data_IF_543031339789
#
_entry.id   IF_543031339789
#
_cell.length_a   1.000
_cell.length_b   1.000
_cell.length_c   1.000
_cell.angle_alpha   90.00
_cell.angle_beta   90.00
_cell.angle_gamma   90.00
#
_symmetry.space_group_name_H-M   'P 1'
#
loop_
_entity.id
_entity.type
_entity.pdbx_description
1 polymer ?
#
# COMPACT_ATOMS: atom_id res chain seq x y z
N UNK A 1 -24.99 0.71 19.56
CA UNK A 1 -25.69 -0.46 19.65
C UNK A 1 -25.21 -1.64 19.69
N UNK A 2 -25.07 -2.56 20.71
CA UNK A 2 -25.01 -3.82 21.07
C UNK A 2 -25.25 -4.80 19.90
N UNK A 3 -24.40 -5.57 19.57
CA UNK A 3 -24.35 -6.48 18.47
C UNK A 3 -25.79 -7.54 18.96
N UNK A 4 -25.83 -7.54 19.97
CA UNK A 4 -27.21 -8.22 20.80
C UNK A 4 -28.54 -7.32 20.32
N UNK A 5 -28.45 -5.84 20.55
CA UNK A 5 -29.65 -5.37 20.03
C UNK A 5 -30.21 -4.90 18.71
N UNK A 6 -29.05 -5.39 17.98
CA UNK A 6 -28.87 -5.15 16.45
C UNK A 6 -30.13 -6.17 16.09
N UNK A 7 -29.48 -7.91 16.60
CA UNK A 7 -29.74 -9.04 16.46
C UNK A 7 -31.66 -8.81 16.82
N UNK A 8 -31.60 -8.43 18.06
CA UNK A 8 -33.30 -7.88 18.25
C UNK A 8 -33.85 -7.38 17.45
N UNK A 9 -33.68 -5.89 16.92
CA UNK A 9 -33.94 -5.31 15.96
C UNK A 9 -34.10 -5.95 14.59
N UNK A 10 -33.36 -6.37 14.32
CA UNK A 10 -33.41 -7.69 12.89
C UNK A 10 -34.27 -8.66 12.73
N UNK A 11 -34.49 -9.35 14.39
CA UNK A 11 -35.78 -10.78 14.33
C UNK A 11 -37.04 -9.80 14.33
N UNK A 12 -36.90 -8.46 14.84
CA UNK A 12 -38.56 -7.80 14.98
C UNK A 12 -38.96 -7.48 13.42
N UNK A 13 -38.21 -6.70 12.42
CA UNK A 13 -38.48 -6.17 11.68
C UNK A 13 -38.03 -6.67 10.40
N UNK A 14 -37.23 -7.42 10.36
CA UNK A 14 -37.29 -8.88 9.28
C UNK A 14 -36.84 -9.88 9.34
N UNK A 15 -38.12 -10.74 10.16
CA UNK A 15 -37.86 -12.09 10.38
C UNK A 15 -37.28 -13.04 9.46
N UNK A 16 -37.74 -12.52 8.62
CA UNK A 16 -37.15 -13.53 7.11
C UNK A 16 -35.87 -13.32 6.60
N UNK A 17 -35.14 -12.17 6.62
CA UNK A 17 -33.90 -11.32 6.64
C UNK A 17 -33.22 -12.09 7.96
N UNK A 18 -33.86 -12.27 9.23
CA UNK A 18 -32.98 -12.90 10.16
C UNK A 18 -32.63 -14.09 10.18
N UNK A 19 -33.69 -15.07 9.30
CA UNK A 19 -33.64 -16.33 9.12
C UNK A 19 -32.63 -16.99 8.07
N UNK A 20 -32.36 -15.93 6.71
CA UNK A 20 -31.58 -15.92 5.68
C UNK A 20 -30.45 -15.34 5.55
N UNK A 21 -29.86 -14.18 6.50
CA UNK A 21 -29.06 -13.23 6.44
C UNK A 21 -27.67 -14.22 7.03
N UNK A 22 -26.27 -14.95 6.41
CA UNK A 22 -25.91 -15.34 6.81
C UNK A 22 -24.95 -14.20 7.66
N UNK A 23 -23.61 -14.30 8.43
CA UNK A 23 -22.50 -13.88 8.83
C UNK A 23 -22.10 -13.47 7.87
N UNK A 24 -21.37 -14.24 6.99
CA UNK A 24 -20.71 -13.33 5.83
C UNK A 24 -21.30 -12.59 4.73
N UNK A 25 -22.23 -12.74 4.27
CA UNK A 25 -23.24 -11.48 3.83
C UNK A 25 -23.31 -10.28 4.70
N UNK A 26 -23.63 -10.66 5.72
CA UNK A 26 -23.82 -9.24 6.45
C UNK A 26 -22.35 -8.63 6.87
N UNK A 27 -21.42 -8.80 6.99
CA UNK A 27 -19.98 -8.46 6.97
C UNK A 27 -19.72 -7.98 5.94
N UNK A 28 -19.84 -8.53 4.60
CA UNK A 28 -19.46 -8.05 3.41
C UNK A 28 -21.02 -6.98 3.38
N UNK A 29 -21.97 -6.73 3.31
CA UNK A 29 -22.35 -6.07 2.93
C UNK A 29 -22.56 -4.33 4.04
N UNK A 30 -22.30 -4.93 5.42
CA UNK A 30 -21.43 -3.96 6.40
C UNK A 30 -20.29 -2.78 6.01
N UNK A 31 -19.55 -3.98 5.35
CA UNK A 31 -18.07 -3.55 5.31
C UNK A 31 -18.47 -2.49 3.58
N UNK A 32 -18.57 -2.95 2.83
CA UNK A 32 -18.85 -2.31 1.20
C UNK A 32 -19.82 -1.25 1.84
N UNK A 33 -21.08 -0.77 2.31
CA UNK A 33 -21.99 -0.11 2.43
C UNK A 33 -21.19 0.98 3.28
N UNK A 34 -20.60 0.55 4.56
CA UNK A 34 -19.61 1.33 4.92
C UNK A 34 -18.56 2.52 3.87
N UNK A 35 -18.32 1.54 3.20
CA UNK A 35 -16.99 2.37 2.58
C UNK A 35 -18.04 3.22 1.07
N UNK A 36 -18.91 2.58 0.51
CA UNK A 36 -19.44 3.74 -0.19
C UNK A 36 -20.30 5.06 0.59
N UNK A 37 -20.80 4.60 1.96
CA UNK A 37 -21.29 6.10 3.01
C UNK A 37 -19.87 6.67 3.08
N UNK A 38 -18.65 6.36 3.28
CA UNK A 38 -18.06 7.44 3.53
C UNK A 38 -17.07 8.17 2.40
N UNK A 39 -17.15 7.41 1.17
CA UNK A 39 -17.01 7.43 -0.05
C UNK A 39 -17.83 9.25 -0.76
N UNK A 40 -18.89 8.84 -0.83
CA UNK A 40 -20.12 9.13 -1.56
C UNK A 40 -21.66 9.55 -0.44
N UNK A 41 -21.22 9.04 0.79
CA UNK A 41 -22.78 9.60 1.40
C UNK A 41 -22.98 10.72 1.62
N UNK A 42 -22.31 11.96 1.46
CA UNK A 42 -22.67 13.36 0.84
C UNK A 42 -23.46 14.08 0.34
N UNK A 43 -22.35 13.21 -1.32
CA UNK A 43 -22.67 13.41 -2.70
C UNK A 43 -23.66 12.89 -2.82
N UNK A 44 -23.78 11.80 -2.76
CA UNK A 44 -25.40 10.62 -2.85
C UNK A 44 -26.61 11.18 -2.19
N UNK A 45 -26.47 11.76 -1.19
CA UNK A 45 -27.66 11.76 -0.15
C UNK A 45 -27.91 10.74 0.46
N UNK A 46 -27.17 9.69 0.81
CA UNK A 46 -27.40 8.66 1.18
C UNK A 46 -28.16 9.12 2.67
N UNK A 47 -28.93 7.66 2.86
CA UNK A 47 -29.66 8.17 4.26
C UNK A 47 -30.26 6.64 4.39
N UNK A 48 -31.24 6.42 5.60
CA UNK A 48 -32.00 4.90 5.84
C UNK A 48 -32.95 4.72 4.76
N UNK A 49 -33.64 5.87 4.10
CA UNK A 49 -34.72 5.66 3.20
C UNK A 49 -33.86 5.97 1.77
N UNK A 50 -32.97 6.80 1.93
CA UNK A 50 -32.35 6.93 0.37
C UNK A 50 -31.07 6.03 -0.16
N UNK A 51 -31.30 5.47 -0.63
CA UNK A 51 -30.46 4.32 -1.20
C UNK A 51 -30.25 4.27 -2.56
N UNK A 52 -29.06 5.04 -3.53
CA UNK A 52 -29.34 5.16 -4.82
C UNK A 52 -28.11 4.12 -5.36
N UNK A 53 -27.62 3.37 -4.68
CA UNK A 53 -26.35 2.26 -4.81
C UNK A 53 -26.77 0.87 -4.35
N UNK A 54 -28.00 0.75 -3.80
CA UNK A 54 -28.30 -0.51 -3.52
C UNK A 54 -28.64 -1.64 -5.05
N UNK A 55 -28.84 -1.04 -6.55
CA UNK A 55 -28.25 -2.08 -7.58
C UNK A 55 -26.86 -2.41 -7.65
N UNK A 56 -25.75 -1.15 -7.22
CA UNK A 56 -24.60 -1.45 -7.24
C UNK A 56 -23.94 -2.59 -5.72
N UNK A 57 -24.78 -2.18 -4.74
CA UNK A 57 -24.63 -3.27 -3.73
C UNK A 57 -24.92 -4.69 -4.02
N UNK A 58 -26.27 -4.53 -4.73
CA UNK A 58 -26.72 -6.31 -5.17
C UNK A 58 -25.85 -7.15 -5.78
N UNK A 59 -25.18 -6.16 -6.93
CA UNK A 59 -24.61 -6.94 -8.19
C UNK A 59 -22.92 -7.27 -7.55
N UNK A 60 -22.39 -6.24 -6.72
CA UNK A 60 -21.15 -6.32 -5.76
C UNK A 60 -21.39 -7.19 -5.01
N UNK A 61 -22.40 -7.41 -4.41
CA UNK A 61 -22.09 -8.44 -3.38
C UNK A 61 -22.57 -9.67 -3.99
N UNK A 62 -23.26 -10.15 -4.70
CA UNK A 62 -23.73 -11.35 -5.47
C UNK A 62 -24.45 -12.22 -4.32
N UNK A 63 -25.57 -11.76 -3.38
CA UNK A 63 -25.96 -11.94 -2.14
C UNK A 63 -27.18 -13.00 -2.31
N UNK A 64 -27.29 -14.23 -1.57
CA UNK A 64 -27.48 -15.21 -1.52
C UNK A 64 -28.86 -15.61 -1.02
N UNK A 65 -29.14 -14.10 -0.13
CA UNK A 65 -30.31 -14.03 0.28
C UNK A 65 -31.95 -13.19 -0.48
N UNK A 66 -32.72 -13.45 -0.83
CA UNK A 66 -34.20 -12.49 -1.21
C UNK A 66 -33.57 -11.32 -1.48
N UNK A 67 -33.24 -10.33 -2.63
CA UNK A 67 -32.56 -8.85 -2.87
C UNK A 67 -33.78 -7.95 -2.60
N UNK A 68 -34.84 -8.35 -2.61
CA UNK A 68 -36.40 -7.50 -1.36
C UNK A 68 -35.57 -7.31 -0.16
N UNK A 69 -35.00 -7.83 0.57
CA UNK A 69 -34.30 -7.69 1.66
C UNK A 69 -33.19 -6.57 2.08
N UNK A 70 -32.65 -6.63 1.14
CA UNK A 70 -31.42 -5.55 1.34
C UNK A 70 -31.61 -4.12 1.97
N UNK A 71 -32.57 -3.87 1.36
CA UNK A 71 -33.47 -2.15 1.77
C UNK A 71 -33.42 -2.48 3.20
N UNK A 72 -34.24 -3.81 4.00
CA UNK A 72 -34.36 -4.41 4.68
C UNK A 72 -33.14 -3.75 5.68
N UNK A 73 -31.75 -4.44 5.24
CA UNK A 73 -30.57 -4.68 5.83
C UNK A 73 -29.99 -3.19 5.59
N UNK A 74 -29.94 -2.50 4.69
CA UNK A 74 -29.65 -1.22 4.24
C UNK A 74 -30.45 -0.05 5.74
N UNK A 75 -31.54 -0.46 6.02
CA UNK A 75 -32.41 0.95 7.12
C UNK A 75 -31.85 0.47 8.13
N UNK A 76 -31.42 -1.25 8.50
CA UNK A 76 -30.75 -1.35 9.63
C UNK A 76 -29.58 -1.45 9.71
N UNK A 77 -28.94 -1.56 9.35
CA UNK A 77 -27.74 -0.86 9.25
C UNK A 77 -26.81 0.53 9.24
N UNK A 78 -27.68 1.16 8.82
CA UNK A 78 -26.95 2.45 8.08
C UNK A 78 -26.83 3.61 9.03
N UNK A 79 -27.23 3.35 10.44
CA UNK A 79 -27.01 3.79 12.07
C UNK A 79 -25.77 3.61 11.98
N UNK A 80 -25.24 2.39 12.21
CA UNK A 80 -23.60 1.48 12.25
C UNK A 80 -23.08 1.96 11.19
N UNK A 81 -22.84 2.06 9.44
CA UNK A 81 -21.89 1.92 8.81
C UNK A 81 -21.09 2.37 9.54
N UNK A 82 -20.88 3.97 9.27
CA UNK A 82 -19.59 4.94 9.91
C UNK A 82 -18.82 3.45 10.99
N UNK A 83 -19.29 2.80 12.01
CA UNK A 83 -18.41 1.58 12.93
C UNK A 83 -17.99 0.47 12.36
N UNK A 84 -18.44 0.13 10.97
CA UNK A 84 -18.60 -0.86 10.38
C UNK A 84 -16.98 -0.68 9.29
N UNK A 85 -17.33 0.70 8.60
CA UNK A 85 -15.65 0.83 7.99
C UNK A 85 -14.40 0.45 8.92
N UNK A 86 -14.04 -0.17 8.00
CA UNK A 86 -12.08 -0.63 8.59
C UNK A 86 -11.22 0.38 7.44
N UNK A 87 -10.41 0.88 8.19
CA UNK A 87 -9.58 1.11 7.17
C UNK A 87 -8.06 0.66 7.46
N UNK A 88 -7.81 -0.53 6.26
CA UNK A 88 -6.82 -1.60 6.55
C UNK A 88 -5.45 -0.56 6.67
N UNK A 89 -5.27 -0.20 5.87
CA UNK A 89 -4.04 0.62 5.42
C UNK A 89 -3.83 2.00 7.11
N UNK A 90 -4.97 2.53 7.21
CA UNK A 90 -4.54 3.45 8.52
C UNK A 90 -4.36 2.11 9.92
N UNK A 91 -5.37 1.41 10.12
CA UNK A 91 -5.12 0.41 10.76
C UNK A 91 -3.83 -0.18 11.02
N UNK A 92 -3.50 -0.59 9.69
CA UNK A 92 -1.88 -1.06 9.95
C UNK A 92 -0.42 -0.56 9.69
N UNK A 93 -0.76 0.61 9.94
CA UNK A 93 -0.04 2.17 10.18
C UNK A 93 0.61 2.18 11.43
N UNK A 94 -1.21 2.16 11.88
CA UNK A 94 -1.08 2.76 13.17
C UNK A 94 -0.67 1.92 14.60
N UNK A 95 -1.23 0.56 13.94
CA UNK A 95 -1.19 -0.71 14.79
C UNK A 95 0.02 -2.07 14.48
N UNK A 96 0.37 -2.11 13.52
CA UNK A 96 1.33 -3.54 12.78
C UNK A 96 2.50 -3.29 13.18
N UNK A 97 3.24 -1.69 13.55
CA UNK A 97 4.55 -2.25 14.43
C UNK A 97 4.42 -2.10 16.19
N UNK A 98 3.71 -1.91 16.28
CA UNK A 98 3.52 -2.32 17.99
C UNK A 98 4.01 -3.16 18.44
N UNK A 99 4.80 -2.55 19.92
CA UNK A 99 5.58 -3.82 20.19
C UNK A 99 5.31 -4.75 21.11
N UNK A 100 4.21 -4.57 21.31
CA UNK A 100 2.63 -6.17 21.65
C UNK A 100 3.01 -7.31 21.01
N UNK A 101 3.18 -6.79 19.22
CA UNK A 101 3.17 -7.61 18.40
C UNK A 101 4.57 -8.91 17.93
N UNK A 102 4.73 -9.87 18.10
CA UNK A 102 6.11 -10.88 17.92
C UNK A 102 6.26 -10.40 16.53
N UNK A 103 4.98 -10.92 15.52
CA UNK A 103 5.38 -10.65 14.44
C UNK A 103 4.83 -9.41 13.66
N UNK A 104 6.05 -8.45 13.53
CA UNK A 104 5.91 -6.93 12.93
C UNK A 104 5.47 -6.51 11.79
N UNK A 105 3.69 -6.49 11.19
CA UNK A 105 3.46 -5.99 10.20
C UNK A 105 3.67 -4.62 9.75
N UNK A 106 4.16 -4.87 8.85
CA UNK A 106 4.58 -2.90 8.15
C UNK A 106 3.42 -3.38 6.59
N UNK A 107 3.43 -1.69 6.85
CA UNK A 107 2.26 -1.26 5.75
C UNK A 107 2.49 -1.94 4.26
N UNK A 108 3.76 -1.99 3.70
CA UNK A 108 3.99 -2.73 2.31
C UNK A 108 4.86 -3.22 2.43
N UNK A 109 4.80 -4.96 1.58
CA UNK A 109 5.97 -5.50 1.31
C UNK A 109 6.64 -5.12 -0.16
N UNK A 110 7.92 -4.82 -0.14
CA UNK A 110 8.13 -4.92 -1.47
C UNK A 110 9.06 -5.75 -1.89
N UNK A 111 8.56 -7.00 -3.25
CA UNK A 111 9.15 -7.90 -3.81
C UNK A 111 10.15 -7.44 -5.21
N UNK A 112 10.77 -7.98 -5.95
CA UNK A 112 11.12 -7.80 -7.28
C UNK A 112 10.22 -8.65 -8.24
N UNK A 113 9.84 -7.88 -9.57
CA UNK A 113 8.83 -8.39 -10.56
C UNK A 113 9.47 -9.39 -10.82
N UNK A 114 10.21 -10.38 -10.59
CA UNK A 114 10.43 -11.83 -11.23
C UNK A 114 10.49 -12.82 -9.96
N UNK A 115 9.80 -14.08 -10.72
CA UNK A 115 9.62 -15.30 -10.34
C UNK A 115 11.02 -15.96 -10.61
N UNK A 116 11.62 -16.26 -11.84
CA UNK A 116 12.91 -16.94 -12.10
C UNK A 116 14.30 -15.98 -12.52
N UNK A 117 15.13 -16.11 -12.36
CA UNK A 117 16.64 -15.95 -12.71
C UNK A 117 16.72 -15.18 -14.13
N UNK A 118 16.23 -14.22 -14.30
CA UNK A 118 16.65 -13.34 -15.85
C UNK A 118 17.81 -13.94 -16.84
N UNK A 119 19.08 -14.33 -15.82
CA UNK A 119 20.65 -14.57 -15.92
C UNK A 119 20.67 -15.67 -16.70
N UNK A 120 20.51 -16.53 -15.37
CA UNK A 120 21.14 -18.35 -15.75
C UNK A 120 20.03 -18.84 -16.54
N UNK A 121 18.56 -18.91 -15.84
CA UNK A 121 17.46 -19.16 -16.08
C UNK A 121 17.15 -19.50 -17.87
N UNK A 122 17.52 -20.55 -18.46
CA UNK A 122 17.16 -20.36 -19.60
C UNK A 122 15.70 -21.56 -19.37
N UNK A 123 14.85 -21.11 -19.76
CA UNK A 123 13.44 -21.99 -19.85
C UNK A 123 13.17 -21.60 -18.12
N UNK A 124 13.15 -20.84 -17.39
CA UNK A 124 12.35 -20.73 -15.88
C UNK A 124 13.06 -21.67 -15.12
N UNK A 125 14.14 -22.50 -15.40
CA UNK A 125 14.94 -23.77 -14.62
C UNK A 125 15.26 -22.96 -13.09
N UNK A 126 15.51 -21.95 -12.90
CA UNK A 126 16.07 -21.40 -11.77
C UNK A 126 15.33 -20.22 -11.26
N UNK A 127 14.87 -20.84 -10.02
CA UNK A 127 13.40 -20.05 -9.34
C UNK A 127 14.54 -19.13 -8.24
N UNK A 128 13.78 -18.14 -8.17
CA UNK A 128 14.44 -16.90 -7.20
C UNK A 128 13.64 -17.30 -5.67
N UNK A 129 14.44 -17.72 -4.68
CA UNK A 129 14.44 -17.70 -3.17
C UNK A 129 14.70 -16.49 -2.09
N UNK A 130 13.74 -16.71 -1.34
CA UNK A 130 14.11 -15.58 -0.39
C UNK A 130 15.44 -15.81 0.29
N UNK A 131 16.22 -14.92 -0.02
CA UNK A 131 17.94 -14.42 0.31
C UNK A 131 17.73 -13.81 2.18
N UNK A 132 16.89 -12.93 2.08
CA UNK A 132 16.67 -11.65 3.24
C UNK A 132 15.54 -11.20 2.99
N UNK A 133 15.47 -10.32 4.85
CA UNK A 133 14.22 -9.19 4.43
C UNK A 133 15.09 -8.46 5.59
N UNK A 134 14.65 -6.88 5.04
CA UNK A 134 15.09 -5.51 5.21
C UNK A 134 14.35 -4.37 5.74
N UNK A 135 13.99 -4.21 7.01
CA UNK A 135 12.79 -3.10 7.06
C UNK A 135 13.64 -1.65 6.42
N UNK A 136 12.41 -0.92 6.35
CA UNK A 136 12.89 0.47 5.55
C UNK A 136 11.55 1.67 5.83
N UNK A 137 11.72 2.82 5.17
CA UNK A 137 10.47 3.62 4.96
C UNK A 137 10.43 3.42 3.61
N UNK A 138 8.91 4.04 3.07
CA UNK A 138 8.76 5.02 1.70
C UNK A 138 7.93 6.43 2.26
N UNK A 139 8.34 6.71 1.30
CA UNK A 139 8.02 8.15 1.63
C UNK A 139 7.30 8.42 0.22
N UNK A 140 6.19 8.99 0.82
CA UNK A 140 5.33 9.52 -0.50
C UNK A 140 4.65 10.83 0.22
N UNK A 141 3.71 11.27 -0.46
CA UNK A 141 2.55 12.39 -0.60
C UNK A 141 1.98 12.87 0.49
N UNK A 142 1.73 11.23 1.12
CA UNK A 142 0.38 11.41 2.37
C UNK A 142 1.55 10.52 3.52
N UNK A 143 2.99 10.72 3.44
CA UNK A 143 3.63 10.48 4.89
C UNK A 143 4.80 9.85 4.66
N UNK A 144 5.10 8.87 5.63
CA UNK A 144 5.69 7.92 5.73
C UNK A 144 5.60 6.52 6.27
N UNK A 145 5.32 6.02 5.11
CA UNK A 145 5.14 4.39 5.34
C UNK A 145 6.11 3.22 5.42
N UNK A 146 6.24 2.19 6.66
CA UNK A 146 6.94 1.56 6.70
C UNK A 146 6.85 0.37 5.91
N UNK A 147 7.96 0.07 5.35
CA UNK A 147 8.35 -1.12 4.59
C UNK A 147 9.10 -2.29 4.96
N UNK A 148 8.80 -3.67 4.47
CA UNK A 148 9.75 -4.52 4.19
C UNK A 148 10.12 -4.95 2.84
N UNK A 149 11.58 -4.76 2.57
CA UNK A 149 11.75 -5.48 1.44
C UNK A 149 12.54 -6.97 1.73
N UNK A 150 11.46 -7.38 0.67
CA UNK A 150 12.28 -8.66 0.43
C UNK A 150 13.29 -9.08 -0.53
N UNK A 151 14.79 -9.49 -0.30
CA UNK A 151 15.69 -9.65 -1.54
C UNK A 151 16.09 -11.25 -1.29
N UNK A 152 15.88 -11.33 -2.96
CA UNK A 152 16.05 -12.81 -3.69
C UNK A 152 17.09 -12.84 -4.16
N UNK A 153 17.55 -14.30 -4.20
CA UNK A 153 18.59 -14.91 -4.70
C UNK A 153 17.95 -15.98 -5.74
N UNK A 154 19.11 -16.27 -7.31
CA UNK A 154 18.78 -17.15 -7.55
C UNK A 154 19.16 -18.46 -7.15
N UNK A 155 18.65 -19.62 -7.54
CA UNK A 155 18.54 -20.91 -6.71
C UNK A 155 19.82 -21.68 -7.42
N UNK A 156 20.77 -21.18 -8.37
CA UNK A 156 21.80 -21.51 -9.05
C UNK A 156 22.73 -21.32 -8.07
N UNK A 157 23.37 -22.25 -7.62
CA UNK A 157 24.72 -22.15 -6.95
C UNK A 157 25.84 -21.07 -7.19
N UNK A 158 26.03 -20.98 -8.66
CA UNK A 158 26.86 -20.63 -10.03
C UNK A 158 26.47 -19.39 -10.06
N UNK A 159 25.27 -18.81 -9.91
CA UNK A 159 24.88 -17.51 -9.93
C UNK A 159 24.80 -16.52 -8.55
N UNK A 160 25.52 -15.25 -8.91
CA UNK A 160 25.46 -14.61 -7.73
C UNK A 160 24.45 -13.29 -7.72
N UNK A 161 23.46 -13.34 -8.37
CA UNK A 161 22.50 -12.50 -8.91
C UNK A 161 21.45 -12.23 -7.77
N UNK A 162 21.30 -10.81 -7.17
CA UNK A 162 20.93 -10.66 -5.89
C UNK A 162 19.76 -10.18 -6.82
N UNK A 163 18.55 -10.03 -6.21
CA UNK A 163 17.16 -9.46 -7.19
C UNK A 163 16.30 -8.48 -5.85
N UNK A 164 16.19 -6.85 -6.04
CA UNK A 164 15.99 -6.31 -5.10
C UNK A 164 14.10 -5.18 -5.82
N UNK A 165 13.59 -4.97 -5.13
CA UNK A 165 12.40 -4.50 -5.74
C UNK A 165 12.67 -3.84 -7.39
N UNK A 166 13.62 -2.97 -7.66
CA UNK A 166 13.26 -1.93 -8.45
C UNK A 166 14.60 -2.06 -9.00
N UNK A 167 15.75 -3.05 -8.98
CA UNK A 167 16.71 -3.42 -9.40
C UNK A 167 17.25 -4.80 -9.32
N UNK A 168 18.30 -5.63 -10.32
CA UNK A 168 18.95 -6.80 -9.61
C UNK A 168 20.78 -6.53 -9.80
N UNK A 169 21.30 -7.01 -8.59
CA UNK A 169 22.90 -6.69 -8.93
C UNK A 169 23.41 -8.01 -9.36
N UNK A 170 24.61 -7.61 -10.17
CA UNK A 170 25.55 -8.78 -10.88
C UNK A 170 26.81 -7.91 -11.14
N UNK A 171 27.67 -8.68 -10.92
CA UNK A 171 29.45 -7.79 -11.22
C UNK A 171 29.50 -6.54 -10.55
N UNK A 172 28.78 -6.12 -9.54
CA UNK A 172 29.63 -4.79 -9.26
C UNK A 172 28.44 -3.66 -9.92
N UNK A 173 27.59 -4.27 -10.36
CA UNK A 173 26.28 -3.08 -11.00
C UNK A 173 24.92 -3.48 -10.69
N UNK A 174 24.19 -2.23 -10.55
CA UNK A 174 22.69 -2.36 -10.56
C UNK A 174 22.06 -2.48 -11.94
N UNK A 175 20.88 -3.30 -12.18
CA UNK A 175 20.53 -3.15 -13.62
C UNK A 175 18.95 -3.01 -13.29
N UNK A 176 18.96 -1.60 -12.89
CA UNK A 176 17.27 -1.68 -13.14
C UNK A 176 16.13 -1.90 -13.87
N UNK A 177 15.54 -2.68 -13.55
CA UNK A 177 14.07 -3.35 -14.24
C UNK A 177 13.37 -1.70 -15.19
N UNK A 178 13.09 -2.54 -16.49
CA UNK A 178 12.57 -2.24 -17.37
C UNK A 178 10.70 -2.74 -17.59
N UNK A 179 10.23 -2.05 -17.98
CA UNK A 179 8.78 -1.83 -17.37
C UNK A 179 8.22 -3.32 -18.01
N UNK A 180 9.07 -4.00 -19.43
CA UNK A 180 8.34 -4.98 -20.03
C UNK A 180 8.77 -6.28 -18.82
N UNK A 181 9.99 -5.80 -18.04
CA UNK A 181 10.44 -6.69 -17.45
C UNK A 181 9.12 -6.96 -15.84
N UNK A 182 7.97 -6.15 -15.95
CA UNK A 182 7.12 -6.08 -14.73
C UNK A 182 7.61 -4.98 -13.44
N UNK A 183 8.26 -3.86 -13.86
CA UNK A 183 8.75 -2.79 -12.82
C UNK A 183 7.86 -2.12 -12.69
N UNK A 184 7.36 -1.78 -11.09
CA UNK A 184 6.81 -1.34 -10.25
C UNK A 184 6.87 0.17 -10.77
N UNK A 185 5.96 1.06 -11.33
CA UNK A 185 6.04 2.24 -11.39
C UNK A 185 5.94 3.11 -10.35
N UNK A 186 5.17 3.06 -9.30
CA UNK A 186 4.91 4.00 -8.45
C UNK A 186 5.62 3.82 -7.43
N UNK A 187 6.68 3.40 -7.45
CA UNK A 187 7.94 3.67 -6.09
C UNK A 187 9.50 3.56 -6.35
N UNK A 188 10.55 3.65 -5.77
CA UNK A 188 12.01 3.94 -6.01
C UNK A 188 12.70 3.49 -5.27
N UNK A 189 13.22 2.19 -4.93
CA UNK A 189 14.09 1.96 -3.96
C UNK A 189 15.34 3.01 -4.34
N UNK A 190 15.95 3.61 -3.49
CA UNK A 190 17.55 4.95 -3.02
C UNK A 190 18.28 3.97 -2.84
N UNK A 191 18.16 3.85 -1.44
CA UNK A 191 19.18 3.31 -0.57
C UNK A 191 18.53 1.82 0.14
N UNK A 192 19.15 0.83 0.89
CA UNK A 192 19.40 -0.05 1.92
C UNK A 192 17.65 -0.04 2.25
N UNK A 193 17.36 1.47 3.33
CA UNK A 193 16.15 1.53 3.98
C UNK A 193 15.41 2.09 3.60
N UNK A 194 15.06 2.81 2.64
CA UNK A 194 15.24 4.08 1.91
C UNK A 194 14.05 4.29 0.60
N UNK A 195 13.06 4.55 0.34
CA UNK A 195 12.62 4.53 -0.75
C UNK A 195 11.19 5.88 -0.85
N UNK A 196 10.94 6.05 -2.03
CA UNK A 196 10.29 7.40 -2.66
C UNK A 196 9.44 6.80 -3.78
N UNK A 197 7.74 7.48 -3.40
CA UNK A 197 7.05 7.28 -4.72
C UNK A 197 7.17 7.97 -5.58
N UNK A 198 6.85 7.57 -6.59
CA UNK A 198 7.06 8.46 -7.94
C UNK A 198 6.28 9.90 -8.29
N UNK A 199 5.23 9.64 -7.15
CA UNK A 199 4.44 10.91 -7.27
C UNK A 199 5.61 11.67 -6.18
N UNK A 200 6.01 11.35 -5.21
CA UNK A 200 6.34 12.72 -4.15
C UNK A 200 7.77 12.66 -4.89
N UNK A 201 8.57 11.94 -5.99
CA UNK A 201 9.68 12.55 -7.08
C UNK A 201 8.93 13.28 -7.78
N UNK A 202 7.90 13.70 -8.33
CA UNK A 202 7.30 14.45 -9.40
C UNK A 202 7.07 15.86 -8.39
N UNK A 203 6.02 15.67 -7.56
CA UNK A 203 6.11 16.76 -6.55
C UNK A 203 7.21 17.78 -6.27
N UNK A 204 8.41 17.28 -5.42
CA UNK A 204 9.28 17.84 -5.45
C UNK A 204 9.77 18.25 -6.50
N UNK A 205 10.17 17.78 -7.77
CA UNK A 205 10.70 18.05 -8.59
C UNK A 205 9.94 19.32 -9.54
N UNK A 206 8.40 19.33 -9.09
CA UNK A 206 7.93 20.53 -9.33
C UNK A 206 8.03 22.34 -8.27
N UNK A 207 8.32 21.60 -7.31
CA UNK A 207 8.67 22.09 -5.76
C UNK A 207 9.75 23.54 -5.93
N UNK A 208 10.74 22.24 -6.73
CA UNK A 208 11.97 22.76 -6.97
C UNK A 208 11.97 23.91 -8.49
N UNK A 209 10.71 23.76 -9.16
CA UNK A 209 11.08 24.21 -10.73
C UNK A 209 10.17 25.56 -10.45
N UNK A 210 9.18 25.28 -9.78
CA UNK A 210 8.26 26.68 -9.28
C UNK A 210 8.57 27.66 -8.10
N UNK A 211 9.32 27.02 -7.22
CA UNK A 211 9.58 28.00 -5.87
C UNK A 211 11.31 28.01 -6.09
N UNK A 212 11.80 27.45 -6.58
CA UNK A 212 13.32 27.66 -6.35
C UNK A 212 13.83 27.11 -5.05
N UNK A 213 13.20 26.40 -5.02
CA UNK A 213 13.43 25.14 -3.27
C UNK A 213 14.64 24.51 -3.68
N UNK A 214 15.73 24.47 -2.72
CA UNK A 214 16.60 23.47 -2.48
C UNK A 214 16.04 21.89 -1.80
N UNK A 215 16.66 20.97 -2.22
CA UNK A 215 16.51 19.59 -1.22
C UNK A 215 16.72 19.67 0.29
N UNK A 216 17.52 20.49 0.51
CA UNK A 216 17.43 20.96 2.28
C UNK A 216 16.11 21.25 2.91
N UNK A 217 15.40 22.41 1.78
CA UNK A 217 14.05 22.76 2.55
C UNK A 217 13.21 21.99 2.18
N UNK A 218 13.36 21.44 1.18
CA UNK A 218 12.10 20.28 0.46
C UNK A 218 12.02 19.06 2.28
N UNK A 219 12.88 18.42 2.42
CA UNK A 219 13.28 17.82 3.41
C UNK A 219 12.53 18.04 4.50
N UNK A 220 13.38 19.53 4.93
CA UNK A 220 12.78 19.91 6.63
C UNK A 220 11.16 20.32 6.26
N UNK A 221 10.20 21.16 5.12
CA UNK A 221 9.41 20.65 5.19
C UNK A 221 8.41 19.46 5.45
N UNK A 222 8.99 18.46 4.35
CA UNK A 222 8.44 17.30 4.31
C UNK A 222 8.66 16.06 5.96
N UNK A 223 9.63 16.64 6.56
CA UNK A 223 9.88 16.02 7.91
C UNK A 223 9.07 16.63 9.08
N UNK A 224 9.38 18.37 8.70
CA UNK A 224 8.00 18.39 9.88
C UNK A 224 6.75 18.72 9.72
N UNK A 225 6.36 18.28 8.67
CA UNK A 225 4.86 17.68 8.14
C UNK A 225 4.44 16.16 8.74
N UNK A 226 5.56 15.29 8.24
CA UNK A 226 5.01 14.07 8.03
C UNK A 226 5.85 12.90 9.24
N UNK A 227 7.00 13.46 9.82
CA UNK A 227 7.77 13.01 10.80
C UNK A 227 7.60 13.83 12.49
N UNK A 228 7.82 14.68 12.18
CA UNK A 228 7.69 15.46 13.75
C UNK A 228 6.33 16.16 14.08
N UNK A 229 5.48 16.45 13.54
CA UNK A 229 4.27 16.53 13.71
C UNK A 229 3.12 15.07 14.09
N UNK A 230 3.72 14.18 12.90
CA UNK A 230 3.19 12.67 13.17
C UNK A 230 4.04 12.09 13.25
N UNK A 231 4.64 11.45 14.60
CA UNK A 231 5.66 10.68 14.85
C UNK A 231 5.27 9.61 14.66
N UNK A 232 5.81 9.00 12.96
CA UNK A 232 5.91 7.75 12.14
C UNK A 232 6.12 6.40 13.32
N UNK A 233 5.93 5.50 12.89
CA UNK A 233 6.06 4.10 14.10
C UNK A 233 7.27 3.45 13.05
N UNK A 234 8.62 2.91 14.30
CA UNK A 234 9.90 2.63 14.42
C UNK A 234 9.43 1.08 14.68
N UNK A 235 10.33 0.30 13.64
CA UNK A 235 10.71 -1.42 13.89
C UNK A 235 10.92 -1.62 15.43
N UNK A 236 12.34 -1.11 15.67
CA UNK A 236 12.66 -1.18 17.03
C UNK A 236 12.94 -0.25 17.53
N UNK A 237 13.33 -0.09 18.80
CA UNK A 237 13.79 1.46 19.59
C UNK A 237 15.29 2.11 19.44
N UNK A 238 15.83 0.65 19.22
CA UNK A 238 17.65 1.03 18.75
C UNK A 238 17.76 0.36 17.43
N UNK A 239 16.89 1.02 16.33
CA UNK A 239 16.98 0.34 14.27
C UNK A 239 18.05 1.90 14.30
N UNK A 240 18.99 1.47 13.63
CA UNK A 240 20.36 2.68 12.93
C UNK A 240 19.58 3.70 11.94
N UNK A 241 18.15 3.28 11.44
CA UNK A 241 17.77 4.44 10.05
C UNK A 241 16.74 4.80 11.09
N UNK A 242 16.20 5.82 10.65
CA UNK A 242 15.16 7.12 11.13
C UNK A 242 13.80 7.20 9.30
N UNK A 243 12.94 7.28 10.47
CA UNK A 243 11.55 7.64 9.72
C UNK A 243 12.13 9.00 8.84
N UNK A 244 12.64 9.77 9.19
CA UNK A 244 13.45 10.87 8.84
C UNK A 244 14.17 10.90 7.12
N UNK A 245 13.84 11.82 6.53
CA UNK A 245 14.60 11.96 5.01
C UNK A 245 15.48 12.77 5.31
N UNK A 246 16.86 12.40 4.68
CA UNK A 246 17.66 13.33 4.68
C UNK A 246 17.74 14.05 2.96
N UNK A 247 18.44 15.03 3.19
CA UNK A 247 18.89 15.34 1.67
C UNK A 247 19.56 14.34 0.56
N UNK A 248 20.26 13.78 1.02
CA UNK A 248 20.95 13.09 0.34
C UNK A 248 19.95 11.50 -0.28
N UNK A 249 18.97 11.20 0.67
CA UNK A 249 17.89 9.89 -0.02
C UNK A 249 16.82 11.23 -0.83
N UNK A 250 16.72 12.13 -0.79
CA UNK A 250 15.83 13.16 -1.58
C UNK A 250 16.84 13.34 -2.85
N UNK A 251 17.99 13.83 -2.78
CA UNK A 251 18.61 13.91 -4.17
C UNK A 251 19.18 13.07 -4.64
N UNK A 252 19.18 12.10 -4.35
CA UNK A 252 19.58 10.33 -5.02
C UNK A 252 17.96 9.93 -5.91
N UNK A 253 17.13 10.11 -4.72
CA UNK A 253 15.46 9.43 -5.54
C UNK A 253 15.15 10.56 -6.74
N UNK A 254 15.54 11.87 -6.41
CA UNK A 254 15.01 12.89 -7.39
C UNK A 254 16.41 12.65 -8.84
N UNK A 255 17.54 12.08 -8.49
CA UNK A 255 18.53 12.05 -10.20
C UNK A 255 18.10 10.54 -10.30
N UNK A 256 18.11 9.46 -9.58
CA UNK A 256 17.27 8.02 -9.74
C UNK A 256 16.37 8.04 -10.70
N UNK A 257 15.03 8.75 -10.38
CA UNK A 257 13.87 8.79 -10.89
C UNK A 257 13.84 9.71 -12.22
N UNK A 258 14.82 10.71 -12.42
CA UNK A 258 15.45 11.35 -13.53
C UNK A 258 15.87 10.55 -14.60
N UNK A 259 16.67 9.77 -14.33
CA UNK A 259 17.65 8.89 -14.89
C UNK A 259 17.00 7.58 -15.51
N UNK A 260 15.91 6.30 -14.49
CA UNK A 260 15.12 6.17 -15.17
C UNK A 260 14.17 6.51 -16.14
N UNK A 261 13.58 7.80 -16.03
CA UNK A 261 13.14 8.71 -17.03
C UNK A 261 13.56 8.45 -18.60
N UNK A 262 14.82 8.45 -18.26
CA UNK A 262 15.59 9.23 -19.71
C UNK A 262 15.36 7.53 -20.00
N UNK A 263 16.14 6.56 -19.27
CA UNK A 263 16.64 5.39 -19.91
C UNK A 263 15.14 4.78 -20.70
N UNK A 264 14.11 5.05 -19.87
CA UNK A 264 12.51 4.47 -20.78
C UNK A 264 12.27 5.10 -21.99
N UNK A 265 12.59 6.43 -21.88
CA UNK A 265 12.25 7.33 -22.80
C UNK A 265 13.31 6.82 -24.30
N UNK A 266 14.86 6.34 -23.92
CA UNK A 266 15.33 5.78 -25.30
C UNK A 266 15.33 4.15 -25.21
N UNK A 267 14.18 3.26 -24.33
CA UNK A 267 14.15 2.12 -24.39
C UNK A 267 14.93 1.00 -23.87
N UNK A 268 15.95 1.47 -23.23
CA UNK A 268 17.40 1.05 -22.77
C UNK A 268 17.31 0.89 -21.28
N UNK A 269 17.90 -0.16 -20.90
CA UNK A 269 18.27 -0.06 -19.32
C UNK A 269 18.94 1.04 -18.48
N UNK A 270 18.60 1.37 -17.58
CA UNK A 270 19.44 1.92 -16.88
C UNK A 270 20.39 1.23 -16.06
N UNK A 271 21.88 1.30 -16.18
CA UNK A 271 23.02 0.56 -15.32
C UNK A 271 23.67 1.37 -14.52
N UNK A 272 23.84 0.84 -13.42
CA UNK A 272 24.56 2.27 -12.53
C UNK A 272 25.75 0.90 -11.86
N UNK A 273 27.37 1.45 -11.76
CA UNK A 273 28.30 0.66 -11.10
C UNK A 273 28.41 1.15 -9.81
N UNK A 274 28.24 -0.08 -9.09
CA UNK A 274 28.51 -0.10 -7.72
C UNK A 274 29.94 0.37 -7.10
#
# INVERSE_FOLDING_TARGET
>A
MLLRDFTIQLINRSPHLSATLTVSDFVRFASLSAEVEHRAGGSLRLSPNQNPVLPFLEEALSVQFPTDLLDDLWQLLFPLLRWCRIDPTLSIRNMGLQQNFTTKLPERFLRAPLSHCVICSKDDAYALHVHSRINGYLHDIDGVHPVQTVILSCSNPKCDTVYRPSFYTRDSARYYYTKDLGRDMDYLHITCHYYMSTRMAYMFRVLQMLGHVSHFNLVNWYNMVFVDETPAATFTPDQLFTPSMSEEVCRNGLMLHSLIKHADRRGTTLVINC
#
